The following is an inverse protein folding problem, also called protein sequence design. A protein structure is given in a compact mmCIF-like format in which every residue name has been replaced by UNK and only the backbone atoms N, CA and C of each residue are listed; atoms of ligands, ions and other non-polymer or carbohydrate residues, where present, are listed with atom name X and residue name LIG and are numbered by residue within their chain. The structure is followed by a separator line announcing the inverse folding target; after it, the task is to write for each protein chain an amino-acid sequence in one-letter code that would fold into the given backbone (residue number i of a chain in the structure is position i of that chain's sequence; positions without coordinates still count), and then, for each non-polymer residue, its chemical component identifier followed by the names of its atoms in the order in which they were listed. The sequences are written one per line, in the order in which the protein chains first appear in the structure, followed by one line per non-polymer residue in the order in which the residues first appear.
data_IF_270121272950
#
_entry.id   IF_270121272950
#
_cell.length_a   1.000
_cell.length_b   1.000
_cell.length_c   1.000
_cell.angle_alpha   90.00
_cell.angle_beta   90.00
_cell.angle_gamma   90.00
#
_symmetry.space_group_name_H-M   'P 1'
#
loop_
_entity.id
_entity.type
_entity.pdbx_description
1 polymer ?
#
# COMPACT_ATOMS: atom_id res chain seq x y z
N UNK A 1 -2.35 4.51 44.77
CA UNK A 1 -1.39 3.79 43.36
C UNK A 1 -1.41 3.84 42.12
N UNK A 2 -0.64 4.16 41.73
CA UNK A 2 -1.15 3.87 39.86
C UNK A 2 -0.83 2.47 39.40
N UNK A 3 -1.09 1.82 38.42
CA UNK A 3 -0.72 0.90 37.96
C UNK A 3 -1.00 1.00 36.21
N UNK A 4 0.25 0.43 35.42
CA UNK A 4 -0.04 0.50 34.14
C UNK A 4 -0.33 -0.98 33.60
N UNK A 5 -1.29 -0.99 32.74
CA UNK A 5 -1.27 -2.20 31.70
C UNK A 5 -0.18 -1.75 30.52
N UNK A 6 0.02 -3.03 29.67
CA UNK A 6 0.96 -2.41 28.25
C UNK A 6 0.48 -4.25 27.79
N UNK A 7 0.00 -3.91 26.03
CA UNK A 7 -0.05 -4.44 25.59
C UNK A 7 0.74 -4.34 24.07
N UNK A 8 1.13 -5.54 23.58
CA UNK A 8 1.28 -6.71 23.90
C UNK A 8 2.19 -6.92 24.82
N UNK A 9 2.23 -7.97 25.74
CA UNK A 9 3.72 -7.91 26.87
C UNK A 9 4.83 -8.39 26.03
N UNK A 10 5.63 -7.15 26.34
CA UNK A 10 6.82 -7.26 25.42
C UNK A 10 8.13 -6.23 27.07
N UNK A 11 9.32 -6.71 26.87
CA UNK A 11 9.85 -6.23 27.57
C UNK A 11 10.06 -3.94 27.26
N UNK A 12 9.41 -4.18 27.79
CA UNK A 12 9.07 -2.63 27.41
C UNK A 12 10.09 -1.79 28.49
N UNK A 13 10.94 -1.14 27.85
CA UNK A 13 12.11 -0.30 28.78
C UNK A 13 11.11 0.74 29.27
N UNK A 14 11.39 0.82 30.79
CA UNK A 14 10.76 1.75 31.94
C UNK A 14 11.48 2.19 32.66
N UNK A 15 11.55 3.36 33.13
CA UNK A 15 12.36 4.43 33.91
C UNK A 15 11.37 5.06 34.59
N UNK A 16 11.03 4.64 35.84
CA UNK A 16 9.60 5.49 36.76
C UNK A 16 8.29 4.92 36.03
N UNK A 17 7.78 6.11 35.24
CA UNK A 17 6.63 5.84 34.67
C UNK A 17 7.18 6.42 33.24
N UNK A 18 7.68 6.34 32.63
CA UNK A 18 8.32 6.37 31.25
C UNK A 18 8.09 5.56 30.83
N UNK A 19 7.59 5.15 29.41
CA UNK A 19 7.18 3.72 28.36
C UNK A 19 7.86 4.22 27.10
N UNK A 20 9.07 3.14 26.64
CA UNK A 20 9.87 3.41 25.53
C UNK A 20 8.76 1.98 24.18
N UNK A 21 7.91 2.12 23.39
CA UNK A 21 7.85 1.36 22.60
C UNK A 21 8.41 1.65 21.21
N UNK A 22 8.80 0.47 20.54
CA UNK A 22 9.73 0.89 19.26
C UNK A 22 8.66 -0.21 18.53
N UNK A 23 8.25 -0.01 17.05
CA UNK A 23 8.17 -0.42 16.02
C UNK A 23 9.18 -0.96 14.99
N UNK A 24 10.72 -1.51 15.12
CA UNK A 24 11.87 -1.41 14.70
C UNK A 24 11.68 -1.36 13.12
N UNK A 25 12.85 -1.44 12.44
CA UNK A 25 12.67 -1.31 10.88
C UNK A 25 11.84 -2.49 10.14
N UNK A 26 10.58 -2.87 10.35
CA UNK A 26 10.10 -3.92 11.01
C UNK A 26 9.75 -4.35 9.14
N UNK A 27 9.96 -5.59 8.92
CA UNK A 27 9.84 -5.90 7.96
C UNK A 27 8.06 -6.62 9.38
N UNK A 28 7.25 -6.09 8.93
CA UNK A 28 6.14 -7.00 9.61
C UNK A 28 5.38 -7.77 8.85
N UNK A 29 5.14 -8.61 9.15
CA UNK A 29 4.54 -9.93 8.31
C UNK A 29 2.99 -9.29 7.92
N UNK A 30 2.90 -9.71 6.54
CA UNK A 30 1.17 -9.56 6.26
C UNK A 30 0.46 -10.42 6.81
N UNK A 31 0.41 -11.17 8.05
CA UNK A 31 -0.40 -12.01 8.91
C UNK A 31 -1.57 -11.68 9.64
N UNK A 32 -2.61 -11.32 9.68
CA UNK A 32 -3.48 -10.76 11.03
C UNK A 32 -3.45 -10.91 12.16
N UNK A 33 -2.66 -12.46 12.53
CA UNK A 33 -2.21 -12.89 13.28
C UNK A 33 -0.92 -12.51 14.56
N UNK A 34 -0.25 -11.44 13.51
CA UNK A 34 1.08 -11.42 14.14
C UNK A 34 1.25 -9.66 14.37
N UNK A 35 -0.30 -9.31 14.34
CA UNK A 35 -0.95 -7.42 14.60
C UNK A 35 -0.85 -7.41 16.27
N UNK A 36 -0.95 -8.90 16.84
CA UNK A 36 -0.82 -8.50 18.47
C UNK A 36 0.67 -8.41 18.63
N UNK A 37 1.81 -8.15 17.87
CA UNK A 37 3.20 -7.87 18.00
C UNK A 37 3.44 -6.60 18.08
N UNK A 38 2.29 -6.18 17.10
CA UNK A 38 2.74 -4.75 17.18
C UNK A 38 1.73 -3.77 17.26
N UNK A 39 0.29 -4.04 17.37
CA UNK A 39 -0.91 -2.77 17.88
C UNK A 39 -0.40 -2.67 19.23
N UNK A 40 0.72 -1.86 19.38
CA UNK A 40 0.66 -1.42 21.26
C UNK A 40 -0.21 -0.26 21.45
N UNK A 41 -0.31 -0.89 23.09
CA UNK A 41 -1.74 -0.36 23.62
C UNK A 41 -1.26 -0.11 25.07
N UNK A 42 -1.81 1.17 25.36
CA UNK A 42 -1.52 1.19 26.81
C UNK A 42 -2.59 1.13 27.72
N UNK A 43 -2.38 1.35 29.16
CA UNK A 43 -3.26 1.82 30.13
C UNK A 43 -3.02 2.44 31.61
N UNK A 44 -4.00 2.89 31.98
CA UNK A 44 -3.71 4.02 33.51
C UNK A 44 -4.28 3.55 34.08
N UNK A 45 -4.43 2.54 34.93
CA UNK A 45 -5.78 2.64 35.97
C UNK A 45 -5.04 3.37 37.69
N UNK A 46 -6.16 2.66 38.37
CA UNK A 46 -5.78 3.57 39.57
C UNK A 46 -5.71 2.26 40.85
N UNK A 47 -5.26 1.92 41.80
CA UNK A 47 -5.22 1.15 42.68
C UNK A 47 -5.73 1.68 44.06
N UNK A 48 -6.77 1.07 44.55
CA UNK A 48 -7.75 0.63 45.38
C UNK A 48 -7.59 -0.21 46.40
N UNK A 49 -7.17 -0.29 47.42
CA UNK A 49 -6.69 -1.24 48.06
C UNK A 49 -5.90 -2.63 47.30
N UNK A 50 -7.03 -3.26 46.93
CA UNK A 50 -6.65 -4.38 46.01
C UNK A 50 -7.15 -4.51 44.95
N UNK A 51 -7.76 -3.63 44.95
CA UNK A 51 -8.82 -3.34 43.25
C UNK A 51 -8.08 -2.13 42.81
N UNK A 52 -7.91 -2.76 41.25
CA UNK A 52 -7.39 -2.07 40.14
C UNK A 52 -9.00 -1.57 39.34
N UNK A 53 -9.24 -0.09 39.17
CA UNK A 53 -10.13 0.55 38.99
C UNK A 53 -9.84 1.59 37.63
N UNK A 54 -10.61 2.07 36.61
CA UNK A 54 -10.29 2.24 35.39
C UNK A 54 -9.23 2.29 34.50
N UNK A 55 -8.84 0.94 34.68
CA UNK A 55 -7.87 0.59 33.64
C UNK A 55 -8.46 0.48 31.97
N UNK A 56 -8.43 1.58 30.96
CA UNK A 56 -8.51 1.74 30.07
C UNK A 56 -7.13 1.31 28.82
N UNK A 57 -7.22 0.33 28.15
CA UNK A 57 -6.50 0.26 27.43
C UNK A 57 -6.98 1.23 26.06
N UNK A 58 -5.49 2.38 25.67
CA UNK A 58 -5.44 3.35 24.44
C UNK A 58 -4.26 2.83 23.39
N UNK A 59 -5.14 3.04 22.23
CA UNK A 59 -4.30 2.48 21.32
C UNK A 59 -3.37 3.38 20.83
N UNK A 60 -1.94 2.90 20.53
CA UNK A 60 -0.94 3.73 20.48
C UNK A 60 -0.14 3.65 19.17
N UNK A 61 -0.84 2.94 18.05
CA UNK A 61 -0.59 2.42 16.58
C UNK A 61 -1.64 2.79 15.86
N UNK A 62 -1.79 3.14 14.77
CA UNK A 62 -2.60 2.73 13.95
C UNK A 62 -2.40 1.53 12.42
N UNK A 63 -3.18 1.68 12.10
CA UNK A 63 -3.03 0.15 11.02
C UNK A 63 -3.30 0.81 9.50
N UNK A 64 -2.32 0.35 8.98
CA UNK A 64 -2.90 0.30 7.19
C UNK A 64 -3.28 -1.16 7.02
N UNK A 65 -4.34 -0.88 6.15
CA UNK A 65 -4.76 -2.33 5.68
C UNK A 65 -4.81 -2.57 4.12
N UNK A 66 -3.93 -3.21 3.38
CA UNK A 66 -3.62 -3.45 2.29
C UNK A 66 -5.07 -4.53 1.54
N UNK A 67 -5.81 -3.81 0.16
CA UNK A 67 -5.97 -4.73 0.13
C UNK A 67 -5.76 -5.44 -1.60
N UNK A 68 -5.46 -6.71 -1.98
CA UNK A 68 -4.94 -7.10 -3.13
C UNK A 68 -5.88 -7.43 -3.93
N UNK A 69 -6.18 -7.43 -5.46
CA UNK A 69 -7.55 -8.19 -6.00
C UNK A 69 -6.83 -8.53 -7.49
N UNK A 70 -6.42 -9.82 -7.83
CA UNK A 70 -5.82 -10.10 -8.62
C UNK A 70 -6.99 -9.91 -9.76
N UNK A 71 -6.44 -9.60 -10.84
CA UNK A 71 -7.45 -9.40 -12.11
C UNK A 71 -6.95 -9.70 -13.65
N UNK A 72 -5.54 -10.58 -13.18
CA UNK A 72 -4.62 -11.08 -14.33
C UNK A 72 -4.91 -12.39 -14.48
N UNK A 73 -5.06 -12.92 -15.31
CA UNK A 73 -4.89 -14.25 -15.77
C UNK A 73 -4.26 -15.53 -14.61
N UNK A 74 -3.28 -15.31 -14.96
CA UNK A 74 -2.24 -15.93 -13.86
C UNK A 74 -2.51 -16.15 -11.86
N UNK A 75 -1.85 -16.89 -11.20
CA UNK A 75 -1.71 -16.46 -9.94
C UNK A 75 -0.54 -15.50 -9.73
N UNK A 76 -0.74 -14.48 -8.60
CA UNK A 76 0.50 -13.79 -8.37
C UNK A 76 0.42 -13.84 -6.91
N UNK A 77 1.67 -13.23 -6.41
CA UNK A 77 1.47 -13.01 -4.37
C UNK A 77 2.08 -11.65 -4.49
N UNK A 78 1.57 -11.29 -3.16
CA UNK A 78 2.67 -10.04 -3.25
C UNK A 78 3.66 -10.29 -2.06
N UNK A 79 4.65 -10.01 -2.25
CA UNK A 79 5.71 -10.15 -1.58
C UNK A 79 6.52 -9.06 -0.99
N UNK A 80 6.08 -8.00 -1.31
CA UNK A 80 5.81 -6.84 -0.08
C UNK A 80 5.33 -5.84 -0.43
N UNK A 81 5.06 -4.61 0.98
CA UNK A 81 4.82 -3.44 0.32
C UNK A 81 5.43 -2.76 1.39
N UNK A 82 5.70 -1.15 0.33
CA UNK A 82 6.55 0.02 1.11
C UNK A 82 5.42 1.00 0.72
N UNK A 83 5.21 1.85 2.17
CA UNK A 83 5.05 3.01 2.76
C UNK A 83 5.81 3.89 2.06
N UNK A 84 5.85 5.02 1.82
CA UNK A 84 7.05 6.42 1.58
C UNK A 84 6.49 7.42 1.48
N UNK A 85 7.44 8.50 2.01
CA UNK A 85 7.13 10.17 1.78
C UNK A 85 8.50 10.53 1.03
N UNK A 86 8.67 11.66 0.73
CA UNK A 86 9.86 12.55 0.69
C UNK A 86 10.48 12.66 1.88
N UNK A 87 9.74 13.32 2.78
CA UNK A 87 10.03 13.36 4.56
C UNK A 87 10.07 12.00 4.97
N UNK A 88 11.40 12.05 6.36
CA UNK A 88 11.60 11.64 7.67
C UNK A 88 9.75 11.70 8.11
N UNK A 89 8.73 11.16 7.90
CA UNK A 89 7.22 11.27 8.73
C UNK A 89 7.22 10.24 9.73
N UNK A 90 8.01 8.88 9.62
CA UNK A 90 7.46 7.23 10.06
C UNK A 90 7.93 7.63 10.94
N UNK A 91 7.44 7.29 12.77
CA UNK A 91 8.40 7.48 13.31
C UNK A 91 8.46 5.83 14.01
N UNK A 92 9.51 5.18 14.27
CA UNK A 92 10.28 4.24 14.68
C UNK A 92 9.87 3.82 16.04
N UNK A 93 10.14 5.15 17.31
CA UNK A 93 9.86 4.81 18.67
C UNK A 93 8.78 5.86 19.04
N UNK A 94 8.02 5.32 20.67
CA UNK A 94 7.10 6.38 20.77
C UNK A 94 7.74 6.06 22.09
N UNK A 95 7.97 7.55 22.74
CA UNK A 95 7.55 7.47 24.23
C UNK A 95 6.62 8.23 25.00
N UNK A 96 5.84 6.92 26.23
CA UNK A 96 5.10 7.43 26.92
C UNK A 96 5.69 8.24 28.12
N UNK A 97 5.46 9.37 28.93
CA UNK A 97 5.75 9.82 30.02
C UNK A 97 4.62 10.62 30.69
N UNK A 98 3.77 9.71 31.51
CA UNK A 98 2.61 10.45 31.92
C UNK A 98 1.60 10.00 30.42
N UNK A 99 1.17 11.48 30.51
CA UNK A 99 0.26 11.65 29.33
C UNK A 99 0.91 12.14 28.12
N UNK A 100 1.99 12.69 28.32
CA UNK A 100 3.12 12.87 27.16
C UNK A 100 3.37 12.19 25.88
N UNK A 101 3.53 12.25 25.05
CA UNK A 101 3.79 11.16 23.86
C UNK A 101 4.60 12.35 23.00
N UNK A 102 6.09 11.60 23.02
CA UNK A 102 7.08 12.05 22.13
C UNK A 102 7.23 10.85 21.42
N UNK A 103 6.94 11.40 19.76
CA UNK A 103 8.02 10.35 18.98
C UNK A 103 9.21 10.88 18.15
N UNK A 104 9.84 9.55 18.18
CA UNK A 104 11.23 9.56 17.77
C UNK A 104 11.94 8.87 16.78
N UNK A 105 13.27 8.82 16.30
CA UNK A 105 13.26 8.19 15.88
C UNK A 105 12.80 8.12 13.58
N UNK A 106 12.28 9.40 13.21
CA UNK A 106 11.71 8.89 11.96
C UNK A 106 12.34 8.80 10.87
N UNK A 107 11.73 7.70 10.42
CA UNK A 107 11.90 7.20 8.45
C UNK A 107 10.87 7.79 7.82
N UNK A 108 11.46 7.69 6.74
CA UNK A 108 10.65 8.51 5.45
C UNK A 108 10.17 6.96 4.54
N UNK A 109 9.88 5.70 5.18
CA UNK A 109 9.18 4.79 4.69
C UNK A 109 9.15 3.56 5.91
N UNK A 110 8.49 2.67 5.55
CA UNK A 110 7.90 2.05 6.70
C UNK A 110 7.60 0.42 5.57
N UNK A 111 8.11 -0.39 5.79
CA UNK A 111 8.39 -1.92 4.88
C UNK A 111 6.90 -2.55 5.53
N UNK A 112 6.64 -3.63 4.82
CA UNK A 112 5.52 -4.78 5.28
C UNK A 112 6.07 -5.73 4.05
N UNK A 113 7.07 -6.78 4.56
CA UNK A 113 7.07 -7.81 4.01
C UNK A 113 5.71 -8.99 3.89
N UNK A 114 5.83 -9.84 2.87
CA UNK A 114 4.23 -10.45 2.89
C UNK A 114 4.57 -12.26 2.41
N UNK A 115 4.60 -13.03 3.76
CA UNK A 115 4.48 -14.12 3.44
C UNK A 115 3.49 -14.85 2.69
N UNK A 116 4.04 -15.13 0.94
CA UNK A 116 3.21 -15.98 0.39
C UNK A 116 1.39 -16.07 0.53
N UNK A 117 0.75 -14.93 -0.03
CA UNK A 117 -0.80 -14.77 -0.49
C UNK A 117 -0.96 -14.92 -1.79
N UNK A 118 -0.75 -16.61 -2.22
CA UNK A 118 -1.20 -16.42 -3.88
C UNK A 118 -2.57 -16.18 -3.81
N UNK A 119 -2.74 -15.73 -5.04
CA UNK A 119 -4.13 -14.99 -5.66
C UNK A 119 -4.03 -15.84 -7.01
N UNK A 120 -5.18 -16.51 -6.78
CA UNK A 120 -5.47 -16.89 -8.08
C UNK A 120 -6.34 -15.55 -8.79
N UNK A 121 -7.04 -15.63 -9.92
CA UNK A 121 -7.53 -14.87 -10.97
C UNK A 121 -9.28 -14.27 -9.97
N UNK A 122 -9.30 -13.49 -9.54
CA UNK A 122 -10.52 -13.13 -9.16
C UNK A 122 -10.63 -12.89 -7.78
N UNK A 123 -9.20 -13.59 -7.08
CA UNK A 123 -8.93 -13.34 -5.25
C UNK A 123 -8.27 -12.36 -4.69
N UNK A 124 -8.70 -12.12 -3.70
CA UNK A 124 -8.33 -11.29 -2.86
C UNK A 124 -7.54 -11.45 -1.62
N UNK A 125 -6.37 -10.64 -1.32
CA UNK A 125 -5.53 -11.02 0.09
C UNK A 125 -5.39 -9.87 0.58
N UNK A 126 -5.12 -9.85 1.91
CA UNK A 126 -5.02 -8.86 2.99
C UNK A 126 -3.92 -8.58 3.42
N UNK A 127 -3.15 -7.68 3.53
CA UNK A 127 -2.59 -7.14 4.30
C UNK A 127 -1.80 -5.86 5.05
N UNK A 128 -1.16 -5.96 6.48
CA UNK A 128 -1.50 -5.14 7.70
C UNK A 128 -0.21 -4.61 7.83
N UNK A 129 -0.32 -3.38 8.08
CA UNK A 129 1.36 -2.82 8.57
C UNK A 129 0.61 -1.95 9.98
N UNK A 130 1.39 -1.70 11.21
CA UNK A 130 0.99 -1.26 11.89
C UNK A 130 2.20 -0.26 11.98
N UNK A 131 1.54 1.16 12.22
CA UNK A 131 2.66 2.07 12.64
C UNK A 131 2.31 3.27 13.91
N UNK A 132 3.30 3.82 14.32
CA UNK A 132 2.46 4.91 15.00
C UNK A 132 2.45 6.42 14.32
N UNK A 133 1.66 6.63 14.36
CA UNK A 133 0.38 8.17 14.04
C UNK A 133 2.05 9.27 14.13
N UNK A 134 1.75 9.69 12.58
CA UNK A 134 2.71 10.45 12.07
C UNK A 134 2.22 12.34 11.99
N UNK A 135 2.93 12.77 13.36
CA UNK A 135 2.54 14.11 13.55
C UNK A 135 3.27 15.31 12.76
N UNK A 136 3.69 14.98 11.92
CA UNK A 136 3.98 16.27 10.98
C UNK A 136 3.17 16.12 9.25
N UNK A 137 2.52 16.28 9.31
CA UNK A 137 1.84 15.55 7.73
C UNK A 137 0.38 16.78 7.68
N UNK A 138 0.94 17.42 6.45
CA UNK A 138 0.01 18.39 5.90
C UNK A 138 -0.83 17.90 4.64
N UNK A 139 -2.21 18.27 4.68
CA UNK A 139 -2.89 18.21 3.57
C UNK A 139 -2.04 17.83 2.25
N UNK A 140 -0.96 18.54 1.89
CA UNK A 140 -0.47 18.12 0.81
C UNK A 140 0.84 17.33 1.04
N UNK A 141 0.83 16.75 1.96
CA UNK A 141 1.89 15.35 2.29
C UNK A 141 1.51 14.71 1.23
N UNK A 142 2.37 14.04 0.39
CA UNK A 142 2.14 12.77 -0.47
C UNK A 142 2.94 11.64 -0.29
N UNK A 143 1.97 10.66 -0.30
CA UNK A 143 2.75 9.15 0.05
C UNK A 143 2.34 7.83 -0.95
N UNK A 144 3.44 7.50 -0.98
CA UNK A 144 3.97 6.09 -1.94
C UNK A 144 3.53 5.75 -1.38
N UNK A 145 2.45 4.61 -2.14
CA UNK A 145 2.69 2.57 -1.65
C UNK A 145 2.93 2.04 -2.89
N UNK A 146 4.16 1.42 -2.47
CA UNK A 146 4.64 0.67 -3.95
C UNK A 146 4.61 -0.90 -2.74
N UNK A 147 3.72 -1.71 -3.97
CA UNK A 147 3.96 -3.21 -4.28
C UNK A 147 4.61 -4.07 -5.12
N UNK A 148 5.50 -5.00 -4.14
CA UNK A 148 6.13 -5.73 -5.23
C UNK A 148 5.10 -7.30 -5.01
N UNK A 149 5.18 -7.62 -6.21
CA UNK A 149 4.22 -9.21 -6.98
C UNK A 149 5.02 -9.68 -7.86
N UNK A 150 4.51 -11.00 -7.62
CA UNK A 150 5.38 -12.20 -8.50
C UNK A 150 4.51 -12.78 -9.26
N UNK A 151 4.95 -13.46 -10.38
CA UNK A 151 3.98 -14.48 -10.78
C UNK A 151 4.23 -15.73 -9.72
N UNK A 152 3.46 -16.75 -9.59
CA UNK A 152 3.10 -17.74 -8.68
C UNK A 152 4.52 -19.49 -9.91
N UNK A 153 5.28 -19.30 -9.31
CA UNK A 153 6.31 -20.64 -9.97
C UNK A 153 7.22 -19.57 -10.87
N UNK A 154 7.04 -18.39 -10.71
CA UNK A 154 8.18 -17.91 -11.45
C UNK A 154 8.88 -16.76 -10.64
N UNK A 155 9.72 -16.78 -9.86
CA UNK A 155 10.70 -15.73 -9.07
C UNK A 155 11.12 -14.93 -9.97
N UNK A 156 11.48 -14.89 -11.42
CA UNK A 156 12.21 -13.78 -12.24
C UNK A 156 11.06 -12.86 -12.25
N UNK A 157 9.66 -12.77 -12.73
CA UNK A 157 8.42 -12.16 -13.17
C UNK A 157 8.10 -11.36 -11.77
N UNK A 158 9.40 -10.20 -10.96
CA UNK A 158 9.40 -9.62 -10.10
C UNK A 158 8.44 -8.20 -11.22
N UNK A 159 7.47 -7.52 -10.29
CA UNK A 159 7.16 -6.41 -10.65
C UNK A 159 6.75 -5.90 -9.20
N UNK A 160 6.57 -4.36 -9.91
CA UNK A 160 5.85 -2.96 -8.66
C UNK A 160 4.60 -2.84 -9.60
N UNK A 161 3.65 -2.54 -8.30
CA UNK A 161 2.59 -1.29 -8.93
C UNK A 161 2.37 -0.36 -7.51
N UNK A 162 2.12 1.02 -8.20
CA UNK A 162 2.41 1.91 -6.91
C UNK A 162 0.91 2.64 -7.39
N UNK A 163 1.00 3.21 -6.03
CA UNK A 163 -1.03 4.09 -5.55
C UNK A 163 0.48 5.29 -5.20
N UNK A 164 0.23 6.39 -5.60
CA UNK A 164 0.46 7.72 -5.40
C UNK A 164 -0.52 9.29 -4.96
N UNK A 165 -0.53 9.87 -4.10
CA UNK A 165 -1.29 10.93 -3.94
C UNK A 165 -1.28 11.23 -2.48
N UNK A 166 -1.68 12.52 -2.22
CA UNK A 166 -1.82 13.28 -1.41
C UNK A 166 -2.62 13.24 -0.12
N UNK A 167 -2.44 12.70 1.49
CA UNK A 167 -3.01 12.63 2.40
C UNK A 167 -4.60 13.10 2.06
N UNK A 168 -4.85 14.28 1.49
CA UNK A 168 -6.45 15.09 1.30
C UNK A 168 -7.30 13.87 0.42
N UNK A 169 -6.31 13.49 -0.72
CA UNK A 169 -6.75 12.85 -1.85
C UNK A 169 -7.02 11.38 -1.41
N UNK A 170 -6.14 10.48 -0.56
CA UNK A 170 -5.99 9.21 -0.32
C UNK A 170 -7.44 9.22 0.99
N UNK A 171 -7.63 9.76 1.88
CA UNK A 171 -8.14 10.11 2.88
C UNK A 171 -9.58 10.90 3.17
N UNK A 172 -10.99 10.57 3.12
CA UNK A 172 -11.43 11.82 3.14
C UNK A 172 -11.00 12.06 5.17
N UNK A 173 -11.66 14.10 5.01
CA UNK A 173 -11.14 14.95 6.66
C UNK A 173 -11.48 14.03 7.63
N UNK A 174 -12.61 13.49 7.41
CA UNK A 174 -12.78 12.83 8.93
C UNK A 174 -11.90 12.18 9.18
N UNK A 175 -11.23 11.30 8.69
CA UNK A 175 -10.23 9.99 8.97
C UNK A 175 -8.57 10.58 9.21
N UNK A 176 -8.61 12.11 8.68
CA UNK A 176 -7.06 12.06 8.74
C UNK A 176 -6.88 13.79 9.71
N UNK A 177 -8.06 14.19 9.66
CA UNK A 177 -7.98 15.71 10.37
C UNK A 177 -8.25 15.54 11.64
N UNK A 178 -7.85 15.84 12.61
CA UNK A 178 -8.19 16.35 13.96
C UNK A 178 -7.79 17.94 14.69
N UNK A 179 -8.99 18.63 14.69
CA UNK A 179 -8.67 20.03 14.52
C UNK A 179 -8.16 20.65 13.39
N UNK A 180 -7.29 21.35 13.03
CA UNK A 180 -7.05 21.63 12.08
C UNK A 180 -5.69 21.50 11.24
N UNK A 181 -5.23 20.03 11.74
CA UNK A 181 -4.01 19.17 11.76
C UNK A 181 -4.81 17.69 10.76
N UNK A 182 -3.84 17.64 9.62
CA UNK A 182 -3.72 16.43 8.71
C UNK A 182 -3.20 15.34 9.94
N UNK A 183 -3.55 14.72 10.56
CA UNK A 183 -2.60 13.15 11.08
C UNK A 183 -3.18 11.92 11.02
N UNK A 184 -2.73 11.20 10.78
CA UNK A 184 -3.68 9.64 11.50
C UNK A 184 -3.63 9.71 12.67
N UNK A 185 -4.89 8.85 13.04
CA UNK A 185 -5.81 8.80 14.48
C UNK A 185 -5.21 7.29 15.02
N UNK A 186 -4.41 6.99 16.40
CA UNK A 186 -4.19 5.79 16.74
C UNK A 186 -5.51 5.08 16.90
N UNK A 187 -5.89 3.60 16.79
CA UNK A 187 -6.77 3.07 16.84
C UNK A 187 -7.42 2.70 15.46
N UNK A 188 -7.21 3.82 14.50
CA UNK A 188 -8.21 3.61 13.27
C UNK A 188 -7.40 2.66 12.11
N UNK A 189 -8.32 2.23 11.45
CA UNK A 189 -7.58 1.38 10.26
C UNK A 189 -7.69 2.43 8.97
N UNK A 190 -6.38 2.26 7.97
CA UNK A 190 -6.40 3.42 6.78
C UNK A 190 -6.41 2.16 5.54
N UNK A 191 -7.49 2.14 4.77
CA UNK A 191 -7.73 1.42 4.06
C UNK A 191 -6.95 1.65 2.24
N UNK A 192 -5.58 0.92 1.90
CA UNK A 192 -5.31 1.26 0.52
C UNK A 192 -5.53 -0.30 -0.48
N UNK A 193 -6.18 0.12 -1.55
CA UNK A 193 -6.57 -1.02 -2.51
C UNK A 193 -5.59 -1.11 -3.43
N UNK A 194 -5.51 -2.20 -4.13
CA UNK A 194 -4.47 -2.48 -5.35
C UNK A 194 -4.98 -3.67 -6.08
N UNK A 195 -5.12 -2.96 -7.46
CA UNK A 195 -5.64 -4.15 -8.30
C UNK A 195 -4.85 -4.35 -9.36
N UNK A 196 -4.33 -5.45 -8.62
CA UNK A 196 -3.16 -6.57 -10.20
C UNK A 196 -3.91 -6.63 -11.61
N UNK A 197 -3.51 -5.53 -12.08
CA UNK A 197 -4.34 -6.10 -13.88
C UNK A 197 -3.33 -6.44 -14.61
N UNK A 198 -3.49 -7.06 -15.54
CA UNK A 198 -2.48 -7.03 -16.88
C UNK A 198 -2.01 -5.78 -17.02
N UNK A 199 -0.09 -5.89 -17.18
CA UNK A 199 0.41 -4.65 -18.15
C UNK A 199 -0.52 -5.42 -19.52
N UNK A 200 -1.12 -4.55 -20.49
CA UNK A 200 -1.64 -4.96 -21.57
C UNK A 200 -0.97 -4.33 -22.40
N UNK A 201 0.72 -3.38 -22.04
CA UNK A 201 1.15 -2.69 -23.20
C UNK A 201 0.69 -1.70 -23.53
N UNK A 202 -0.45 -1.13 -23.69
CA UNK A 202 -1.14 -0.39 -24.08
C UNK A 202 -2.33 0.31 -22.65
N UNK A 203 -2.58 1.40 -22.97
CA UNK A 203 -3.61 2.16 -22.08
C UNK A 203 -4.54 2.62 -22.76
N UNK A 204 -6.24 2.60 -22.54
CA UNK A 204 -7.33 3.13 -23.37
C UNK A 204 -7.25 4.45 -22.09
N UNK A 205 -7.21 5.80 -23.18
CA UNK A 205 -7.15 6.88 -22.58
C UNK A 205 -8.27 7.70 -22.80
N UNK A 206 -9.09 7.47 -23.97
CA UNK A 206 -10.51 7.37 -24.09
C UNK A 206 -11.58 6.18 -24.38
N UNK A 207 -12.54 6.58 -24.65
CA UNK A 207 -13.63 5.17 -24.99
C UNK A 207 -12.79 5.16 -26.59
N UNK A 208 -12.47 3.77 -26.90
CA UNK A 208 -11.90 3.98 -28.17
C UNK A 208 -10.47 4.51 -28.94
N UNK A 209 -9.97 4.99 -27.92
CA UNK A 209 -8.27 5.55 -28.02
C UNK A 209 -7.17 5.24 -27.35
N UNK A 210 -6.72 3.85 -27.84
CA UNK A 210 -5.49 3.78 -26.88
C UNK A 210 -3.77 4.13 -27.30
N UNK A 211 -3.53 4.20 -26.51
CA UNK A 211 -1.72 4.64 -25.90
C UNK A 211 -0.92 3.36 -25.90
N UNK A 212 -0.46 3.07 -27.05
CA UNK A 212 0.08 1.35 -27.02
C UNK A 212 1.94 1.95 -26.62
N UNK A 213 2.43 1.83 -25.67
CA UNK A 213 3.57 1.69 -24.95
C UNK A 213 4.45 0.88 -24.63
N UNK A 214 4.09 -0.72 -25.62
CA UNK A 214 5.01 -1.74 -25.90
C UNK A 214 4.47 -2.59 -26.56
N UNK A 215 5.20 -3.46 -27.10
CA UNK A 215 5.17 -4.38 -28.71
C UNK A 215 3.60 -5.01 -28.19
N UNK A 216 4.23 -5.70 -26.89
CA UNK A 216 2.76 -6.71 -26.43
C UNK A 216 1.41 -5.92 -26.36
N UNK A 217 2.00 -4.50 -26.37
CA UNK A 217 0.43 -3.43 -26.43
C UNK A 217 -0.32 -3.45 -27.98
N UNK A 218 0.58 -3.64 -28.98
CA UNK A 218 0.29 -3.50 -29.84
C UNK A 218 -0.75 -4.92 -30.20
N UNK A 219 0.13 -6.05 -30.37
CA UNK A 219 -0.62 -7.68 -29.84
C UNK A 219 -2.00 -7.95 -29.54
N UNK A 220 -1.89 -7.49 -28.11
CA UNK A 220 -3.06 -7.48 -27.90
C UNK A 220 -4.29 -6.74 -27.74
N UNK A 221 -3.69 -5.60 -28.12
CA UNK A 221 -5.39 -4.52 -29.38
C UNK A 221 -5.47 -5.45 -30.76
N UNK A 222 -4.06 -5.89 -31.43
CA UNK A 222 -5.13 -6.52 -32.51
C UNK A 222 -5.49 -8.23 -32.71
N UNK A 223 -5.08 -9.05 -31.20
CA UNK A 223 -6.52 -9.67 -30.75
C UNK A 223 -7.39 -9.57 -30.45
N UNK A 224 -7.97 -8.31 -30.26
CA UNK A 224 -9.07 -7.75 -29.77
C UNK A 224 -10.20 -7.07 -31.58
N UNK A 225 -11.16 -8.28 -31.38
CA UNK A 225 -12.31 -8.16 -33.06
C UNK A 225 -12.88 -6.27 -32.81
N UNK A 226 -13.14 -6.58 -31.41
CA UNK A 226 -14.03 -5.28 -31.24
C UNK A 226 -13.31 -3.65 -31.33
N UNK A 227 -12.19 -3.81 -31.39
CA UNK A 227 -10.54 -2.61 -31.65
C UNK A 227 -10.62 -2.53 -32.85
N UNK A 228 -10.24 -3.65 -33.82
CA UNK A 228 -9.95 -3.63 -34.87
C UNK A 228 -10.62 -3.76 -35.46
N UNK A 229 -12.64 -3.97 -35.96
CA UNK A 229 -13.47 -3.86 -37.16
C UNK A 229 -14.36 -2.04 -36.29
N UNK A 230 -13.49 -1.36 -35.45
CA UNK A 230 -14.24 -0.20 -35.03
C UNK A 230 -13.49 1.23 -35.64
N UNK A 231 -14.16 1.33 -36.34
CA UNK A 231 -14.03 2.90 -37.53
C UNK A 231 -13.25 3.80 -36.97
N UNK A 232 -13.82 4.32 -35.32
CA UNK A 232 -13.72 5.14 -34.76
C UNK A 232 -12.45 4.59 -33.60
N UNK A 233 -11.82 3.75 -33.43
CA UNK A 233 -10.88 3.03 -33.00
C UNK A 233 -9.25 4.06 -33.28
N UNK A 234 -8.86 4.33 -32.38
CA UNK A 234 -7.28 5.43 -32.91
C UNK A 234 -6.42 4.60 -31.88
N UNK A 235 -5.49 4.38 -32.79
CA UNK A 235 -4.09 3.50 -31.54
C UNK A 235 -3.35 4.17 -32.22
N UNK A 236 -2.48 5.55 -30.92
CA UNK A 236 -1.31 6.40 -30.94
C UNK A 236 -0.29 5.36 -30.51
N UNK A 237 0.77 5.42 -30.77
CA UNK A 237 2.03 4.81 -30.82
C UNK A 237 2.96 5.89 -29.72
N UNK A 238 3.46 5.06 -28.39
CA UNK A 238 3.72 6.29 -27.23
C UNK A 238 5.67 6.03 -27.15
N UNK A 239 5.91 4.72 -28.02
CA UNK A 239 7.20 4.37 -27.76
C UNK A 239 7.50 3.94 -29.27
N UNK A 240 9.30 3.53 -29.86
CA UNK A 240 9.28 2.61 -30.76
C UNK A 240 9.07 1.47 -30.40
N UNK A 241 8.13 0.90 -31.38
CA UNK A 241 8.19 -0.58 -31.30
C UNK A 241 9.08 -1.51 -31.78
N UNK A 242 9.40 -2.39 -31.78
CA UNK A 242 10.73 -4.00 -32.14
C UNK A 242 9.86 -4.68 -32.03
N UNK A 243 9.42 -4.99 -33.13
CA UNK A 243 8.19 -6.18 -33.45
C UNK A 243 9.26 -7.70 -33.96
N UNK A 244 10.52 -7.16 -34.09
CA UNK A 244 11.52 -8.22 -34.90
C UNK A 244 11.19 -9.13 -33.80
N UNK A 245 11.29 -8.96 -32.31
CA UNK A 245 11.48 -9.48 -31.56
C UNK A 245 10.31 -10.54 -30.97
N UNK A 246 9.02 -10.20 -31.76
CA UNK A 246 7.77 -11.00 -31.40
C UNK A 246 7.34 -12.09 -32.18
N UNK A 247 7.53 -13.24 -31.76
CA UNK A 247 7.19 -14.51 -32.83
C UNK A 247 5.54 -14.80 -33.06
N UNK A 248 4.71 -14.11 -32.00
CA UNK A 248 3.34 -14.05 -31.74
C UNK A 248 2.77 -12.92 -32.69
N UNK A 249 3.35 -11.57 -33.46
CA UNK A 249 3.02 -11.02 -33.94
C UNK A 249 2.65 -11.53 -35.79
N UNK A 250 1.20 -11.27 -35.61
CA UNK A 250 0.54 -11.78 -36.51
C UNK A 250 -0.16 -10.53 -37.38
N UNK A 251 0.36 -9.59 -38.42
CA UNK A 251 0.03 -8.30 -39.42
C UNK A 251 -1.49 -8.79 -39.63
N UNK A 252 -2.26 -7.60 -39.11
CA UNK A 252 -3.59 -7.04 -38.92
C UNK A 252 -4.25 -6.80 -40.45
N UNK A 253 -4.93 -7.68 -40.92
CA UNK A 253 -5.45 -7.25 -42.46
C UNK A 253 -6.60 -7.05 -42.68
N UNK A 254 -7.29 -6.38 -41.34
CA UNK A 254 -8.78 -5.74 -41.34
C UNK A 254 -8.80 -4.88 -40.58
N UNK A 255 -7.58 -3.87 -39.97
CA UNK A 255 -7.84 -3.18 -39.32
C UNK A 255 -8.42 -1.78 -39.65
N UNK A 256 -9.97 -1.39 -39.16
CA UNK A 256 -10.90 -0.43 -39.90
C UNK A 256 -10.38 1.12 -39.39
N UNK A 257 -9.85 1.49 -38.43
CA UNK A 257 -9.43 2.30 -37.08
C UNK A 257 -8.33 3.43 -37.75
N UNK A 258 -7.67 4.06 -37.19
CA UNK A 258 -6.59 5.04 -37.08
C UNK A 258 -5.26 4.30 -36.41
N UNK A 259 -4.59 4.07 -37.09
CA UNK A 259 -2.81 3.75 -36.95
C UNK A 259 -2.20 5.11 -36.72
N UNK A 260 -1.66 5.79 -35.75
CA UNK A 260 -0.69 6.73 -35.36
C UNK A 260 0.56 6.74 -35.37
N UNK A 261 1.27 6.67 -35.87
CA UNK A 261 3.07 6.81 -35.60
C UNK A 261 3.46 7.54 -34.51
N UNK A 262 2.63 8.73 -34.60
CA UNK A 262 3.32 9.82 -33.51
C UNK A 262 4.96 10.04 -33.61
N UNK A 263 5.55 9.88 -35.05
CA UNK A 263 7.02 9.89 -34.45
C UNK A 263 7.54 9.16 -34.43
N UNK A 264 6.89 7.85 -34.06
CA UNK A 264 7.57 6.81 -33.73
C UNK A 264 7.88 5.58 -34.89
#
# INVERSE_FOLDING_TARGET
ATVWGIYPKKDVPTSGNVFTFTLGDATQSAQKAELQNTMHMLAKGTVNGTTVTNLKFEHLTALYQFKFTNRRPDAYKVTKVVVSADAAIFPKTLTVSGEEKTYGDKSNSLTLSMTSLDMAKNEVAYGYLSFFPMADMTKDTELTFTATIEKVGDSSSTETIEKKGKISELYNAESVVAGDEYKYVAGKRYGIAFMLVADLGYEETEAGKYLVKKEDGLINLASEPTVMTNAATVITLDADLDMSTKEAWVPVTEFKGILDGNGK
#
